data_IF_230287422859
#
_entry.id   IF_230287422859
#
_cell.length_a   1.000
_cell.length_b   1.000
_cell.length_c   1.000
_cell.angle_alpha   90.00
_cell.angle_beta   90.00
_cell.angle_gamma   90.00
#
_symmetry.space_group_name_H-M   'P 1'
#
loop_
_entity.id
_entity.type
_entity.pdbx_description
1 polymer ?
#
# COMPACT_ATOMS: atom_id res chain seq x y z
N UNK A 1 7.67 -9.09 -22.74
CA UNK A 1 6.50 -9.90 -22.05
C UNK A 1 6.11 -7.87 -21.27
N UNK A 2 5.34 -7.25 -22.02
CA UNK A 2 4.73 -5.95 -21.74
C UNK A 2 4.15 -5.89 -19.85
N UNK A 3 4.44 -4.76 -20.14
CA UNK A 3 3.83 -4.38 -18.30
C UNK A 3 2.26 -4.65 -18.24
N UNK A 4 1.54 -4.52 -19.25
CA UNK A 4 0.02 -4.92 -19.24
C UNK A 4 -0.29 -6.10 -18.88
N UNK A 5 0.55 -7.63 -19.51
CA UNK A 5 -0.04 -8.75 -19.13
C UNK A 5 0.14 -8.55 -17.92
N UNK A 6 0.78 -8.15 -17.03
CA UNK A 6 0.98 -8.69 -15.53
C UNK A 6 -0.33 -8.38 -14.74
N UNK A 7 -0.81 -6.78 -15.08
CA UNK A 7 -1.66 -5.88 -14.60
C UNK A 7 -3.30 -6.23 -14.84
N UNK A 8 -3.74 -7.23 -16.31
CA UNK A 8 -4.49 -8.31 -16.21
C UNK A 8 -4.50 -9.17 -15.72
N UNK A 9 -3.56 -10.15 -15.19
CA UNK A 9 -3.21 -11.46 -14.44
C UNK A 9 -3.52 -10.95 -13.15
N UNK A 10 -3.29 -9.87 -12.61
CA UNK A 10 -2.99 -9.80 -11.02
C UNK A 10 -4.64 -9.35 -10.77
N UNK A 11 -5.42 -8.57 -12.03
CA UNK A 11 -7.08 -8.54 -12.06
C UNK A 11 -7.60 -9.43 -12.06
N UNK A 12 -7.63 -10.33 -12.75
CA UNK A 12 -7.71 -11.85 -12.53
C UNK A 12 -7.92 -13.00 -11.63
N UNK A 13 -6.43 -12.83 -11.37
CA UNK A 13 -6.34 -13.63 -9.51
C UNK A 13 -7.18 -12.89 -8.63
N UNK A 14 -6.81 -11.42 -8.52
CA UNK A 14 -7.92 -10.48 -7.32
C UNK A 14 -9.42 -11.02 -7.90
N UNK A 15 -9.85 -11.22 -8.66
CA UNK A 15 -11.74 -11.17 -9.24
C UNK A 15 -11.90 -12.50 -8.75
N UNK A 16 -10.89 -14.02 -8.77
CA UNK A 16 -11.39 -15.05 -9.14
C UNK A 16 -10.82 -16.24 -7.86
N UNK A 17 -9.47 -15.16 -7.22
CA UNK A 17 -9.29 -15.98 -5.99
C UNK A 17 -9.23 -14.51 -5.36
N UNK A 18 -9.72 -15.10 -4.02
CA UNK A 18 -10.09 -14.38 -2.97
C UNK A 18 -9.10 -12.89 -2.44
N UNK A 19 -9.70 -11.77 -2.57
CA UNK A 19 -9.01 -10.55 -2.80
C UNK A 19 -8.46 -10.42 -1.35
N UNK A 20 -8.68 -10.96 -0.36
CA UNK A 20 -7.86 -10.85 0.91
C UNK A 20 -7.32 -12.00 1.42
N UNK A 21 -6.50 -13.06 0.38
CA UNK A 21 -5.80 -13.74 0.49
C UNK A 21 -4.49 -13.50 0.27
N UNK A 22 -3.35 -13.56 1.61
CA UNK A 22 -2.16 -13.13 1.36
C UNK A 22 -1.80 -14.16 1.14
N UNK A 23 -0.45 -14.05 0.37
CA UNK A 23 0.71 -15.06 0.16
C UNK A 23 1.52 -15.08 1.15
N UNK A 24 2.36 -16.09 0.87
CA UNK A 24 3.12 -16.53 1.82
C UNK A 24 4.21 -15.44 2.62
N UNK A 25 4.22 -14.23 2.18
CA UNK A 25 4.41 -13.41 3.04
C UNK A 25 3.65 -12.33 3.69
N UNK A 26 2.57 -12.79 3.66
CA UNK A 26 1.38 -12.10 3.94
C UNK A 26 0.92 -10.86 3.08
N UNK A 27 1.44 -10.95 1.73
CA UNK A 27 0.56 -9.59 1.41
C UNK A 27 -0.66 -9.80 0.39
N UNK A 28 -1.50 -8.89 0.46
CA UNK A 28 -2.66 -8.64 -0.33
C UNK A 28 -2.47 -8.27 -1.37
N UNK A 29 -3.53 -8.20 -2.10
CA UNK A 29 -3.98 -7.46 -3.46
C UNK A 29 -3.65 -6.17 -3.39
N UNK A 30 -4.43 -5.71 -1.67
CA UNK A 30 -3.96 -4.29 -1.92
C UNK A 30 -2.54 -3.41 -1.47
N UNK A 31 -1.53 -4.25 -0.80
CA UNK A 31 -0.46 -4.07 -0.50
C UNK A 31 0.29 -3.73 -2.23
N UNK A 32 0.02 -5.26 -3.00
CA UNK A 32 0.91 -5.06 -4.42
C UNK A 32 0.37 -3.99 -5.14
N UNK A 33 -0.52 -3.72 -5.03
CA UNK A 33 -1.37 -2.37 -6.04
C UNK A 33 -1.00 -1.51 -5.29
N UNK A 34 -0.56 -0.78 -4.14
CA UNK A 34 0.13 0.90 -3.27
C UNK A 34 1.77 0.53 -4.09
N UNK A 35 1.99 -0.54 -4.09
CA UNK A 35 3.80 -0.85 -5.08
C UNK A 35 3.58 -0.48 -5.83
N UNK A 36 2.43 -0.40 -6.94
CA UNK A 36 3.31 -0.42 -8.54
C UNK A 36 2.35 1.01 -9.52
N UNK A 37 2.27 2.57 -8.14
CA UNK A 37 1.05 3.44 -9.02
C UNK A 37 0.22 3.03 -9.38
N UNK A 38 -0.77 2.54 -8.94
CA UNK A 38 -1.99 2.04 -9.63
C UNK A 38 -3.38 2.52 -8.50
N UNK A 39 -3.73 3.78 -8.67
CA UNK A 39 -4.53 4.26 -8.16
C UNK A 39 -5.84 3.61 -8.26
N UNK A 40 -6.65 3.24 -9.44
CA UNK A 40 -7.84 2.53 -9.76
C UNK A 40 -8.18 1.28 -9.70
N UNK A 41 -6.91 0.64 -9.21
CA UNK A 41 -6.77 -0.99 -8.90
C UNK A 41 -6.95 -0.77 -7.34
N UNK A 42 -6.09 0.26 -6.57
CA UNK A 42 -6.15 0.15 -5.10
C UNK A 42 -7.52 0.73 -4.97
N UNK A 43 -8.22 1.42 -5.77
CA UNK A 43 -9.78 1.92 -5.56
C UNK A 43 -10.61 0.57 -5.66
N UNK A 44 -10.43 0.11 -6.30
CA UNK A 44 -10.87 -1.20 -6.93
C UNK A 44 -10.90 -2.35 -5.85
N UNK A 45 -10.03 -2.16 -5.19
CA UNK A 45 -9.67 -3.66 -4.29
C UNK A 45 -10.05 -3.46 -2.81
N UNK A 46 -10.07 -1.73 -2.25
CA UNK A 46 -10.14 -1.28 -1.09
C UNK A 46 -11.83 -1.48 -1.03
N UNK A 47 -12.80 -1.85 -1.54
CA UNK A 47 -13.94 -2.14 -1.01
C UNK A 47 -14.10 -3.95 -0.93
N UNK A 48 -13.14 -4.45 -1.17
CA UNK A 48 -13.21 -5.96 -0.99
C UNK A 48 -11.62 -6.67 -0.10
N UNK A 49 -11.15 -5.63 0.78
CA UNK A 49 -10.10 -5.51 1.49
C UNK A 49 -10.50 -5.01 2.20
N UNK A 50 -9.27 -4.49 3.71
CA UNK A 50 -9.24 -4.09 4.69
C UNK A 50 -7.67 -3.42 4.41
N UNK A 51 -7.97 -1.75 4.91
CA UNK A 51 -6.95 -0.98 4.57
C UNK A 51 -6.12 -1.18 6.05
N UNK A 52 -6.36 -1.79 6.86
CA UNK A 52 -5.30 -2.02 8.26
C UNK A 52 -5.24 -3.56 8.07
N UNK A 53 -5.20 -4.18 7.29
CA UNK A 53 -4.09 -5.50 6.93
C UNK A 53 -2.60 -5.10 6.83
N UNK A 54 -1.77 -5.76 7.77
CA UNK A 54 -0.41 -5.70 7.02
C UNK A 54 0.17 -7.25 6.92
N UNK A 55 1.35 -7.33 6.11
CA UNK A 55 2.23 -8.24 6.36
C UNK A 55 2.96 -9.06 7.13
N UNK A 56 3.90 -10.12 7.14
CA UNK A 56 4.09 -10.82 7.81
C UNK A 56 5.05 -9.84 9.38
N UNK A 57 5.63 -8.57 8.33
CA UNK A 57 6.56 -7.63 8.75
C UNK A 57 5.94 -6.55 9.46
N UNK A 58 4.12 -6.52 9.55
CA UNK A 58 3.86 -5.82 10.10
C UNK A 58 3.67 -4.68 9.34
N UNK A 59 4.03 -4.33 7.93
CA UNK A 59 3.59 -3.42 6.96
C UNK A 59 2.41 -3.01 6.58
N UNK A 60 1.66 -2.08 6.28
CA UNK A 60 0.97 -1.95 5.90
C UNK A 60 0.74 -1.47 4.77
N UNK A 61 -0.64 -0.78 3.53
CA UNK A 61 -0.16 -0.62 2.45
C UNK A 61 0.50 0.69 1.98
N UNK A 62 -0.15 1.44 3.48
CA UNK A 62 0.68 3.24 3.96
C UNK A 62 2.28 2.94 3.90
N UNK A 63 3.24 1.97 4.42
CA UNK A 63 4.30 1.39 4.16
C UNK A 63 4.22 1.18 2.67
N UNK A 64 3.97 0.51 2.11
CA UNK A 64 4.17 0.41 0.89
C UNK A 64 4.27 1.40 -0.15
N UNK A 65 3.19 2.30 -0.29
CA UNK A 65 2.93 3.45 -0.78
C UNK A 65 4.21 4.89 -0.56
N UNK A 66 4.63 4.49 1.02
CA UNK A 66 5.19 5.94 0.97
C UNK A 66 6.80 5.01 0.39
N UNK A 67 6.94 3.76 0.71
CA UNK A 67 8.83 3.00 -0.16
C UNK A 67 8.49 3.40 -1.78
N UNK A 68 8.21 3.00 -2.40
CA UNK A 68 7.59 3.53 -3.67
C UNK A 68 7.15 5.05 -4.14
N UNK A 69 7.22 5.64 -3.52
CA UNK A 69 7.13 7.11 -3.53
C UNK A 69 5.39 7.57 -4.57
N UNK A 70 4.52 6.73 -3.92
CA UNK A 70 3.09 6.63 -4.71
C UNK A 70 2.36 7.71 -3.95
N UNK A 71 2.52 8.78 -4.46
CA UNK A 71 1.80 9.78 -3.79
C UNK A 71 0.44 9.86 -3.70
N UNK A 72 -0.35 9.37 -4.93
CA UNK A 72 -1.80 9.61 -5.48
C UNK A 72 -2.33 8.37 -4.72
N UNK A 73 -1.99 7.34 -4.30
CA UNK A 73 -2.56 6.19 -3.72
C UNK A 73 -1.57 6.36 -2.51
N UNK A 74 -0.90 7.54 -1.75
CA UNK A 74 -1.30 7.79 -0.45
C UNK A 74 -1.76 8.71 -0.29
N UNK A 75 -1.81 9.88 -0.73
CA UNK A 75 -3.36 10.35 -0.44
C UNK A 75 -4.28 10.39 -0.69
N UNK A 76 -4.59 8.88 -1.32
CA UNK A 76 -6.05 8.30 -1.26
C UNK A 76 -6.24 7.19 0.46
N UNK A 77 -5.72 6.30 0.29
CA UNK A 77 -4.88 6.12 1.68
C UNK A 77 -4.88 6.73 2.89
N UNK A 78 -4.56 7.35 3.24
CA UNK A 78 -3.79 8.07 4.48
C UNK A 78 -5.07 8.49 5.15
N UNK A 79 -6.29 9.13 4.60
CA UNK A 79 -7.03 9.51 4.99
C UNK A 79 -8.37 8.18 5.97
N UNK A 80 -8.09 7.20 5.40
CA UNK A 80 -8.66 5.63 5.26
C UNK A 80 -8.00 4.84 6.75
N UNK A 81 -6.88 5.29 6.85
CA UNK A 81 -5.30 4.19 7.32
C UNK A 81 -5.26 5.22 8.61
N UNK A 82 -5.02 3.88 9.57
CA UNK A 82 -3.98 4.54 10.89
C UNK A 82 -2.54 4.90 9.95
N UNK A 83 -2.08 6.49 10.26
CA UNK A 83 -1.15 7.19 10.02
C UNK A 83 0.23 6.83 10.48
N UNK A 84 0.12 6.16 11.91
CA UNK A 84 1.32 5.94 12.94
C UNK A 84 0.80 4.48 12.84
N UNK A 85 0.41 3.78 12.38
CA UNK A 85 1.06 2.10 12.28
C UNK A 85 2.28 1.77 12.30
N UNK A 86 2.76 1.05 13.27
CA UNK A 86 3.98 0.51 13.57
C UNK A 86 4.41 -0.51 12.57
N UNK A 87 5.45 -1.05 12.09
CA UNK A 87 6.00 -2.48 11.66
C UNK A 87 6.55 -2.94 12.69
N UNK A 88 7.03 -4.02 12.28
CA UNK A 88 7.70 -4.84 13.79
C UNK A 88 8.91 -4.41 13.62
N UNK A 89 9.69 -3.35 13.66
CA UNK A 89 10.94 -2.87 13.82
C UNK A 89 10.30 -1.16 14.17
N UNK A 90 9.25 -1.16 14.14
CA UNK A 90 9.24 0.33 14.75
C UNK A 90 8.57 1.48 13.97
N UNK A 91 8.81 0.60 12.55
CA UNK A 91 8.99 1.93 11.51
C UNK A 91 7.09 2.61 11.01
N UNK A 92 7.27 3.70 10.73
CA UNK A 92 6.26 4.10 10.39
C UNK A 92 6.28 4.04 8.78
N UNK A 93 5.05 4.60 7.81
CA UNK A 93 5.29 5.07 6.90
C UNK A 93 6.01 6.60 6.83
N UNK A 94 6.21 7.30 7.95
CA UNK A 94 6.90 8.19 7.91
C UNK A 94 8.08 8.18 7.44
N UNK A 95 8.89 7.31 8.37
CA UNK A 95 9.91 7.05 8.81
C UNK A 95 10.41 6.11 7.34
N UNK A 96 9.73 5.06 6.77
CA UNK A 96 10.00 4.37 5.37
C UNK A 96 10.17 5.81 4.56
N UNK A 97 9.30 6.76 4.58
CA UNK A 97 9.50 7.90 3.45
C UNK A 97 10.93 8.95 3.66
N UNK A 98 10.95 9.11 5.04
CA UNK A 98 12.08 9.93 5.23
C UNK A 98 13.70 9.38 5.26
N UNK A 99 13.77 7.69 5.18
CA UNK A 99 14.70 6.68 4.92
C UNK A 99 15.18 6.97 3.60
N UNK A 100 13.87 6.72 3.09
CA UNK A 100 13.91 6.85 1.34
C UNK A 100 14.18 8.24 0.96
N UNK A 101 14.23 9.42 1.13
CA UNK A 101 14.45 10.79 0.98
C UNK A 101 13.23 11.25 0.16
N UNK A 102 12.02 10.31 0.14
CA UNK A 102 10.98 10.64 -0.64
C UNK A 102 9.74 12.03 0.06
N UNK A 103 10.60 13.33 0.36
CA UNK A 103 10.46 14.71 0.84
C UNK A 103 8.52 14.85 0.48
N UNK A 104 8.35 14.73 -0.86
CA UNK A 104 6.87 15.07 -1.22
C UNK A 104 5.84 14.05 -0.24
N UNK A 105 6.15 12.70 0.02
CA UNK A 105 5.62 12.19 1.07
C UNK A 105 5.66 11.67 2.11
N UNK A 106 7.12 12.26 3.04
CA UNK A 106 7.06 12.84 4.04
C UNK A 106 5.94 14.24 4.22
N UNK A 107 6.37 15.01 3.57
CA UNK A 107 5.19 16.24 3.63
C UNK A 107 4.12 16.25 3.41
N UNK A 108 3.49 15.05 2.89
CA UNK A 108 1.58 14.92 2.83
C UNK A 108 1.37 13.87 4.41
N UNK A 109 2.45 12.71 4.68
CA UNK A 109 2.86 12.42 5.79
C UNK A 109 2.11 13.25 7.04
N UNK A 110 3.51 14.09 7.32
CA UNK A 110 3.36 15.15 8.38
C UNK A 110 1.91 15.77 8.57
N UNK A 111 1.50 16.05 7.04
CA UNK A 111 -0.01 16.79 6.81
C UNK A 111 -1.27 16.26 7.91
N UNK A 112 -0.54 14.63 7.95
CA UNK A 112 -2.36 13.91 8.48
C UNK A 112 -2.19 12.96 9.57
N UNK A 113 -0.43 13.58 10.11
CA UNK A 113 -0.13 12.42 11.42
C UNK A 113 0.01 14.15 12.84
N UNK A 114 -0.87 14.99 12.18
CA UNK A 114 -0.87 15.93 13.33
C UNK A 114 -2.16 16.04 14.23
#
# INVERSE_FOLDING_TARGET
MLVRDVIETIKLLSLHSGVNIPDNDGLTALHVSTSIEQLDITKSLLPLSSVSTVDKSGKSSLHYAAERRNVDVLRFLTPLSSVNAQDVDGETALHVSASRGHIDITRLLLLFAS
#
